data_IF_980278984511
#
_entry.id   IF_980278984511
#
_cell.length_a   1.000
_cell.length_b   1.000
_cell.length_c   1.000
_cell.angle_alpha   90.00
_cell.angle_beta   90.00
_cell.angle_gamma   90.00
#
_symmetry.space_group_name_H-M   'P 1'
#
loop_
_entity.id
_entity.type
_entity.pdbx_description
1 polymer ?
#
# COMPACT_ATOMS: atom_id res chain seq x y z
N UNK A 1 4.76 8.52 24.83
CA UNK A 1 3.66 8.31 23.78
C UNK A 1 4.85 8.23 22.73
N UNK A 2 4.90 7.46 21.71
CA UNK A 2 5.87 7.55 20.66
C UNK A 2 4.80 8.25 19.76
N UNK A 3 5.80 9.60 19.06
CA UNK A 3 5.01 10.44 18.23
C UNK A 3 4.67 9.61 17.00
N UNK A 4 3.33 9.54 16.50
CA UNK A 4 3.07 8.53 14.66
C UNK A 4 3.62 9.58 14.16
N UNK A 5 4.33 8.74 12.86
CA UNK A 5 4.75 8.97 11.97
C UNK A 5 4.31 9.91 10.71
N UNK A 6 2.89 9.42 10.94
CA UNK A 6 1.93 10.22 10.00
C UNK A 6 0.53 10.60 10.85
N UNK A 7 0.43 11.66 10.93
CA UNK A 7 -0.77 12.05 11.94
C UNK A 7 -1.85 12.53 10.88
N UNK A 8 -3.44 12.61 10.82
CA UNK A 8 -3.82 12.87 10.09
C UNK A 8 -5.57 13.36 10.79
N UNK A 9 -5.60 15.02 10.89
CA UNK A 9 -6.71 15.36 11.96
C UNK A 9 -7.94 16.50 11.27
N UNK A 10 -9.01 15.46 11.08
CA UNK A 10 -10.13 15.89 10.42
C UNK A 10 -9.82 16.22 8.81
N UNK A 11 -9.40 15.50 8.36
CA UNK A 11 -9.17 15.57 6.72
C UNK A 11 -10.27 15.66 5.25
N UNK A 12 -10.31 16.56 5.05
CA UNK A 12 -11.83 17.23 4.34
C UNK A 12 -11.16 17.41 2.73
N UNK A 13 -11.73 16.87 1.75
CA UNK A 13 -11.09 17.17 0.23
C UNK A 13 -12.72 16.82 -0.47
N UNK A 14 -12.10 18.10 -1.71
CA UNK A 14 -13.24 17.87 -2.50
C UNK A 14 -12.59 18.32 -3.98
N UNK A 15 -12.55 17.79 -4.90
CA UNK A 15 -12.13 18.13 -6.26
C UNK A 15 -12.85 19.70 -6.97
N UNK A 16 -11.99 19.90 -7.43
CA UNK A 16 -12.52 21.18 -7.70
C UNK A 16 -13.83 21.31 -8.70
N UNK A 17 -14.08 20.80 -9.83
CA UNK A 17 -15.41 20.07 -10.29
C UNK A 17 -16.29 19.92 -9.73
N UNK A 18 -15.98 18.79 -8.35
CA UNK A 18 -17.70 18.69 -7.17
C UNK A 18 -18.34 20.17 -6.80
N UNK A 19 -19.45 19.52 -6.71
CA UNK A 19 -20.61 21.01 -6.29
C UNK A 19 -19.80 21.20 -4.50
N UNK A 20 -19.84 22.11 -3.66
CA UNK A 20 -19.49 22.58 -2.99
C UNK A 20 -19.84 21.68 -1.81
N UNK A 21 -21.15 21.34 -1.23
CA UNK A 21 -21.40 19.78 -0.40
C UNK A 21 -21.19 18.64 -0.92
N UNK A 22 -20.56 18.22 -1.89
CA UNK A 22 -19.68 17.16 -2.43
C UNK A 22 -18.18 16.69 -1.63
N UNK A 23 -18.17 16.43 -0.53
CA UNK A 23 -16.75 16.42 -0.30
C UNK A 23 -16.09 14.50 -0.80
N UNK A 24 -15.18 14.44 -1.40
CA UNK A 24 -14.58 13.07 -1.70
C UNK A 24 -13.74 12.61 -0.62
N UNK A 25 -13.17 13.34 0.52
CA UNK A 25 -13.06 12.53 2.07
C UNK A 25 -13.78 13.57 2.69
N UNK A 26 -13.75 12.98 3.84
CA UNK A 26 -15.13 13.43 5.11
C UNK A 26 -14.75 13.53 6.35
N UNK A 27 -14.35 14.23 7.20
CA UNK A 27 -13.69 14.01 8.24
C UNK A 27 -13.10 12.76 8.72
N UNK A 28 -11.68 12.58 8.13
CA UNK A 28 -10.79 11.77 8.32
C UNK A 28 -9.81 12.13 9.21
N UNK A 29 -9.59 10.96 10.19
CA UNK A 29 -8.62 11.33 11.38
C UNK A 29 -8.42 9.70 11.42
N UNK A 30 -6.98 9.43 11.18
CA UNK A 30 -6.13 8.62 11.69
C UNK A 30 -4.57 8.95 12.04
N UNK A 31 -4.32 7.70 12.71
CA UNK A 31 -2.01 8.37 12.76
C UNK A 31 -1.76 6.64 11.96
N UNK A 32 -0.62 6.96 11.75
CA UNK A 32 0.48 5.35 11.29
C UNK A 32 1.64 5.55 12.47
N UNK A 33 1.91 4.10 13.33
CA UNK A 33 3.58 4.60 13.66
C UNK A 33 4.45 4.42 12.77
N UNK A 34 5.49 4.22 13.36
CA UNK A 34 7.05 4.47 12.53
C UNK A 34 7.12 2.90 12.40
N UNK A 35 7.64 2.27 11.08
CA UNK A 35 7.85 1.32 10.71
C UNK A 35 6.13 0.38 10.80
N UNK A 36 5.60 1.15 11.31
CA UNK A 36 3.77 0.37 10.74
C UNK A 36 3.56 -0.03 9.07
N UNK A 37 2.96 -1.07 9.29
CA UNK A 37 2.50 -1.66 7.58
C UNK A 37 0.88 -1.36 7.93
N UNK A 38 0.57 -0.49 7.04
CA UNK A 38 -1.09 -0.24 7.10
C UNK A 38 -1.44 -0.63 6.02
N UNK A 39 -2.65 -1.15 5.74
CA UNK A 39 -3.46 -1.38 4.71
C UNK A 39 -4.56 -0.75 4.48
N UNK A 40 -5.04 0.40 3.37
CA UNK A 40 -6.46 1.07 3.51
C UNK A 40 -7.11 -0.01 2.59
N UNK A 41 -8.15 -0.17 2.74
CA UNK A 41 -9.01 -0.65 1.81
C UNK A 41 -10.63 -0.29 1.75
N UNK A 42 -11.55 -0.73 0.75
CA UNK A 42 -13.32 -0.27 0.64
C UNK A 42 -12.99 -0.30 -0.92
N UNK A 43 -14.01 -0.36 -1.47
CA UNK A 43 -14.66 -0.02 -2.67
C UNK A 43 -13.99 0.96 -3.85
N UNK A 44 -14.02 0.94 -4.98
CA UNK A 44 -13.76 2.05 -6.07
C UNK A 44 -14.98 3.22 -5.88
N UNK A 45 -14.00 3.95 -5.99
CA UNK A 45 -14.44 5.77 -5.23
C UNK A 45 -14.64 5.82 -4.14
N UNK A 46 -14.44 4.80 -3.14
CA UNK A 46 -14.48 5.04 -2.07
C UNK A 46 -13.34 6.49 -0.80
N UNK A 47 -12.23 6.81 -1.96
CA UNK A 47 -11.76 7.85 -1.44
C UNK A 47 -10.29 7.46 -1.06
N UNK A 48 -9.61 5.91 -1.19
CA UNK A 48 -8.65 5.50 -1.24
C UNK A 48 -7.20 6.15 -1.59
N UNK A 49 -7.39 6.47 -3.40
CA UNK A 49 -6.64 7.19 -3.91
C UNK A 49 -5.95 8.78 -3.61
N UNK A 50 -7.39 9.19 -3.36
CA UNK A 50 -7.60 10.86 -2.95
C UNK A 50 -6.53 10.90 -1.77
N UNK A 51 -7.27 10.03 -1.04
CA UNK A 51 -5.78 10.01 0.46
C UNK A 51 -4.99 9.91 0.50
N UNK A 52 -4.41 8.43 -0.65
CA UNK A 52 -2.96 8.80 -0.62
C UNK A 52 -2.31 10.27 -0.97
N UNK A 53 -2.78 10.76 -2.33
CA UNK A 53 -2.19 11.93 -2.69
C UNK A 53 -2.31 13.02 -1.99
N UNK A 54 -3.63 13.05 -1.28
CA UNK A 54 -3.37 14.18 -0.19
C UNK A 54 -2.30 14.43 1.19
N UNK A 55 -1.44 12.63 1.43
CA UNK A 55 -0.72 12.62 2.05
C UNK A 55 0.88 12.86 1.73
N UNK A 56 0.56 12.99 0.23
CA UNK A 56 1.76 12.94 -0.28
C UNK A 56 2.24 14.54 -0.82
N UNK A 57 0.87 15.09 -0.65
CA UNK A 57 0.71 16.86 -0.81
C UNK A 57 0.74 17.07 -2.10
N UNK A 58 0.05 15.83 -3.21
CA UNK A 58 -0.24 15.95 -4.67
C UNK A 58 -0.93 16.67 -4.65
N UNK A 59 -2.54 16.55 -3.76
CA UNK A 59 -3.54 17.49 -3.20
C UNK A 59 -3.50 17.92 -2.15
N UNK A 60 -4.20 19.31 -2.26
CA UNK A 60 -3.85 20.21 -1.19
C UNK A 60 -5.44 19.85 -0.07
N UNK A 61 -5.18 19.65 0.49
CA UNK A 61 -7.04 19.29 2.18
C UNK A 61 -7.69 20.46 1.58
N UNK A 62 -9.15 20.37 1.99
CA UNK A 62 -9.89 21.74 1.73
C UNK A 62 -9.87 22.08 3.51
N UNK A 63 -9.77 21.25 4.20
CA UNK A 63 -9.51 21.74 5.97
C UNK A 63 -9.25 20.39 6.55
N UNK A 64 -8.67 20.72 7.71
CA UNK A 64 -7.44 19.47 7.98
C UNK A 64 -6.67 19.59 8.26
N UNK A 65 -5.51 18.69 8.89
CA UNK A 65 -3.99 18.69 8.69
C UNK A 65 -3.34 17.50 8.65
N UNK A 66 -2.48 17.21 8.26
CA UNK A 66 -2.03 16.33 7.81
C UNK A 66 -0.11 16.82 8.39
N UNK A 67 0.37 15.68 9.24
CA UNK A 67 1.92 15.96 9.85
C UNK A 67 2.12 14.92 9.15
N UNK A 68 3.58 14.94 8.64
CA UNK A 68 4.67 13.68 8.54
C UNK A 68 5.62 14.35 9.22
N UNK A 69 6.14 13.10 9.97
CA UNK A 69 7.73 12.89 11.00
C UNK A 69 7.46 14.37 11.39
N UNK A 70 6.31 14.75 11.92
CA UNK A 70 6.42 15.92 12.82
C UNK A 70 6.54 16.94 12.21
N UNK A 71 6.55 17.17 11.06
CA UNK A 71 6.04 18.48 9.55
C UNK A 71 4.76 18.55 9.46
N UNK A 72 4.13 19.83 9.81
CA UNK A 72 2.72 19.93 9.11
C UNK A 72 2.63 20.07 7.37
N UNK A 73 2.11 19.34 6.99
CA UNK A 73 1.69 19.58 5.32
C UNK A 73 1.35 20.98 4.62
N UNK A 74 2.13 22.01 4.17
CA UNK A 74 1.95 23.17 3.80
C UNK A 74 2.86 23.27 2.63
N UNK A 75 2.72 24.45 1.79
CA UNK A 75 2.89 24.48 0.49
C UNK A 75 5.15 24.69 1.18
N UNK A 76 5.18 25.34 2.29
CA UNK A 76 6.31 25.97 2.75
C UNK A 76 6.92 24.30 2.70
N UNK A 77 6.65 22.77 3.44
CA UNK A 77 6.91 22.26 4.18
C UNK A 77 7.08 20.45 3.08
N UNK A 78 6.21 20.72 2.02
CA UNK A 78 5.30 19.36 0.70
C UNK A 78 6.94 19.33 0.49
N UNK A 79 7.99 19.86 0.01
CA UNK A 79 9.38 19.16 -0.64
C UNK A 79 9.74 18.24 0.07
N UNK A 80 9.87 18.96 1.39
CA UNK A 80 10.69 17.92 2.38
C UNK A 80 10.21 16.63 3.08
N UNK A 81 8.94 17.03 3.03
CA UNK A 81 7.50 15.91 3.58
C UNK A 81 7.92 14.79 1.93
N UNK A 82 7.58 15.37 0.86
CA UNK A 82 7.60 14.42 -0.54
C UNK A 82 9.35 13.67 -0.87
N UNK A 83 10.38 13.87 0.34
CA UNK A 83 11.66 13.49 0.47
C UNK A 83 11.82 11.96 0.96
N UNK A 84 10.70 11.96 1.69
CA UNK A 84 10.68 11.17 3.27
C UNK A 84 9.67 10.26 2.41
N UNK A 85 8.77 10.28 1.43
CA UNK A 85 7.46 9.26 1.26
C UNK A 85 7.98 9.02 -0.13
N UNK A 86 7.78 7.81 -0.62
CA UNK A 86 7.84 7.26 -1.74
C UNK A 86 6.49 6.89 -1.92
N UNK A 87 5.74 6.72 -3.28
CA UNK A 87 4.67 6.84 -3.75
C UNK A 87 4.99 6.20 -5.05
N UNK A 88 4.19 4.69 -5.24
CA UNK A 88 4.21 4.10 -6.88
C UNK A 88 2.60 4.24 -6.70
N UNK A 89 1.98 4.91 -7.98
CA UNK A 89 0.85 4.84 -8.58
C UNK A 89 -0.17 3.30 -9.27
N UNK A 90 -1.34 3.46 -9.09
CA UNK A 90 -1.75 2.52 -9.54
C UNK A 90 -1.09 2.12 -11.30
N UNK A 91 -1.39 3.35 -12.04
CA UNK A 91 -0.78 3.54 -13.53
C UNK A 91 0.28 3.55 -13.53
N UNK A 92 0.90 3.09 -14.01
CA UNK A 92 2.48 3.40 -14.22
C UNK A 92 3.40 3.82 -15.17
N UNK A 93 2.48 4.36 -16.27
CA UNK A 93 2.26 5.20 -17.69
C UNK A 93 2.88 6.44 -17.02
N UNK A 94 2.46 7.13 -16.17
CA UNK A 94 2.32 7.85 -15.87
C UNK A 94 3.46 8.64 -14.56
N UNK A 95 4.78 7.31 -14.74
CA UNK A 95 5.40 7.84 -13.63
C UNK A 95 6.71 7.85 -14.59
N UNK A 96 6.58 7.21 -15.95
CA UNK A 96 8.42 7.20 -16.21
C UNK A 96 8.69 8.89 -17.06
N UNK A 97 9.96 8.89 -16.55
CA UNK A 97 10.53 10.49 -17.06
C UNK A 97 12.40 9.81 -17.55
N UNK A 98 12.63 8.56 -17.54
CA UNK A 98 14.08 8.40 -17.78
C UNK A 98 13.86 7.93 -19.49
N UNK A 99 14.87 7.70 -20.09
CA UNK A 99 15.23 7.25 -21.53
C UNK A 99 15.32 5.77 -21.22
N UNK A 100 15.71 5.60 -20.73
CA UNK A 100 16.08 4.10 -20.27
C UNK A 100 15.51 3.41 -18.72
N UNK A 101 15.62 2.60 -18.43
CA UNK A 101 14.79 1.88 -17.06
C UNK A 101 15.48 2.45 -16.01
N UNK A 102 17.18 2.34 -16.63
CA UNK A 102 18.30 2.80 -15.26
C UNK A 102 18.35 4.04 -15.35
N UNK A 103 18.13 5.12 -15.93
CA UNK A 103 17.78 6.71 -16.26
C UNK A 103 16.49 6.88 -14.68
N UNK A 104 15.36 6.23 -15.35
CA UNK A 104 14.41 6.53 -14.60
C UNK A 104 14.58 6.06 -12.79
N UNK A 105 15.35 4.93 -12.56
CA UNK A 105 15.55 4.51 -11.35
C UNK A 105 16.37 5.29 -10.78
N UNK A 106 16.93 6.05 -11.79
CA UNK A 106 18.56 6.81 -11.09
C UNK A 106 17.57 8.13 -10.68
N UNK A 107 16.69 8.54 -11.45
CA UNK A 107 15.87 10.10 -11.35
C UNK A 107 15.51 10.37 -9.89
N UNK A 108 15.01 9.68 -9.25
CA UNK A 108 14.30 9.71 -7.70
C UNK A 108 15.64 9.61 -7.15
N UNK A 109 16.81 9.40 -7.19
CA UNK A 109 18.23 9.73 -6.16
C UNK A 109 18.70 10.71 -6.77
N UNK A 110 18.70 11.31 -8.28
CA UNK A 110 18.90 12.57 -8.44
C UNK A 110 18.71 13.60 -7.43
N UNK A 111 17.63 13.66 -7.78
CA UNK A 111 16.43 14.80 -6.66
C UNK A 111 16.62 14.90 -5.57
N UNK A 112 17.00 13.31 -5.11
CA UNK A 112 17.88 13.42 -3.76
C UNK A 112 18.93 13.89 -3.49
N UNK A 113 19.79 13.98 -4.33
CA UNK A 113 21.14 15.19 -4.53
C UNK A 113 22.23 13.52 -4.09
N UNK A 114 21.50 12.59 -4.16
CA UNK A 114 22.65 11.05 -4.23
C UNK A 114 24.11 11.23 -4.96
N UNK A 115 25.26 10.59 -4.40
CA UNK A 115 26.66 10.80 -4.81
C UNK A 115 26.23 9.13 -6.07
N UNK A 116 26.85 10.21 -7.81
CA UNK A 116 26.69 9.21 -8.75
C UNK A 116 27.21 7.71 -7.83
N UNK A 117 28.67 7.99 -7.28
CA UNK A 117 28.86 6.51 -7.21
C UNK A 117 27.87 5.15 -6.10
N UNK A 118 27.25 6.08 -5.63
CA UNK A 118 26.19 5.58 -4.77
C UNK A 118 25.07 5.31 -5.64
N UNK A 119 24.49 6.22 -6.65
CA UNK A 119 23.63 5.54 -7.79
C UNK A 119 24.07 4.66 -8.47
N UNK A 120 25.10 4.12 -9.11
CA UNK A 120 25.61 3.28 -9.62
C UNK A 120 25.73 1.58 -8.62
N UNK A 121 25.59 2.11 -7.54
CA UNK A 121 25.42 0.59 -6.79
C UNK A 121 23.99 0.37 -6.85
N UNK A 122 23.12 1.45 -6.21
CA UNK A 122 21.80 1.62 -5.89
C UNK A 122 20.95 0.79 -6.87
N UNK A 123 20.84 0.98 -7.99
CA UNK A 123 20.24 1.19 -9.26
C UNK A 123 20.34 -0.49 -9.84
N UNK A 124 21.44 -0.84 -9.81
CA UNK A 124 21.28 -2.25 -10.63
C UNK A 124 20.89 -3.02 -9.47
N UNK A 125 21.23 -2.62 -7.77
CA UNK A 125 20.47 -3.75 -7.06
C UNK A 125 19.27 -3.57 -6.74
N UNK A 126 18.81 -2.28 -7.14
CA UNK A 126 17.20 -2.47 -7.14
C UNK A 126 16.51 -2.81 -8.20
N UNK A 127 17.29 -3.28 -9.50
CA UNK A 127 16.51 -3.17 -10.40
C UNK A 127 16.71 -5.36 -10.91
N UNK A 128 17.61 -5.86 -9.88
CA UNK A 128 18.10 -6.83 -9.40
C UNK A 128 16.52 -7.22 -8.71
N UNK A 129 16.36 -6.83 -7.40
CA UNK A 129 15.56 -7.14 -6.26
C UNK A 129 13.77 -7.17 -6.79
N UNK A 130 13.79 -6.91 -8.33
CA UNK A 130 12.56 -6.86 -8.80
C UNK A 130 12.42 -8.07 -10.06
N UNK A 131 13.29 -8.25 -10.47
CA UNK A 131 14.02 -8.83 -11.90
C UNK A 131 13.88 -8.44 -13.35
N UNK A 132 14.37 -6.44 -12.96
CA UNK A 132 14.34 -6.14 -14.08
C UNK A 132 15.71 -5.91 -14.28
N UNK A 133 17.01 -6.40 -14.23
CA UNK A 133 17.95 -6.08 -14.82
C UNK A 133 18.44 -6.05 -15.55
N UNK A 134 17.73 -7.15 -16.81
CA UNK A 134 18.04 -7.24 -18.20
C UNK A 134 17.09 -6.35 -19.03
N UNK A 135 16.59 -5.38 -18.31
CA UNK A 135 15.86 -4.69 -19.49
C UNK A 135 16.72 -2.55 -18.68
N UNK A 136 17.45 -2.90 -17.99
CA UNK A 136 18.16 -1.43 -17.57
C UNK A 136 18.38 -0.34 -18.80
N UNK A 137 18.81 -1.30 -20.12
CA UNK A 137 19.25 -0.45 -21.10
C UNK A 137 17.86 -0.01 -21.82
N UNK A 138 16.85 -0.75 -21.70
CA UNK A 138 15.64 -0.34 -22.38
C UNK A 138 14.61 0.58 -22.36
N UNK A 139 13.60 1.01 -23.03
CA UNK A 139 13.10 2.19 -22.95
C UNK A 139 11.34 1.92 -22.12
N UNK A 140 11.71 2.40 -21.18
CA UNK A 140 10.78 2.44 -20.39
C UNK A 140 8.71 2.26 -21.21
N UNK A 141 8.78 3.20 -22.31
CA UNK A 141 7.39 2.61 -23.44
C UNK A 141 7.06 1.26 -23.96
N UNK A 142 8.56 0.49 -24.09
CA UNK A 142 8.59 -0.75 -24.88
C UNK A 142 8.40 -1.87 -23.29
N UNK A 143 8.19 -1.83 -21.90
CA UNK A 143 7.75 -2.61 -21.14
C UNK A 143 6.18 -2.38 -21.20
N UNK A 144 6.21 -4.53 -20.64
CA UNK A 144 4.71 -4.69 -20.21
C UNK A 144 3.88 -3.56 -19.22
N UNK A 145 3.08 -3.76 -18.71
CA UNK A 145 2.36 -3.07 -17.67
C UNK A 145 3.22 -3.24 -16.05
N UNK A 146 3.56 -4.81 -15.97
CA UNK A 146 3.87 -5.26 -15.11
C UNK A 146 5.29 -5.25 -14.76
N UNK A 147 6.05 -5.16 -15.81
CA UNK A 147 6.96 -4.46 -16.25
C UNK A 147 7.34 -3.43 -15.63
N UNK A 148 6.56 -2.33 -15.99
CA UNK A 148 6.56 -1.12 -15.93
C UNK A 148 6.27 -0.61 -14.06
N UNK A 149 5.65 -1.51 -13.41
CA UNK A 149 5.22 -1.45 -12.13
C UNK A 149 6.49 -1.93 -11.31
N UNK A 150 6.90 -3.50 -11.65
CA UNK A 150 8.58 -3.50 -11.12
C UNK A 150 9.68 -2.17 -11.60
N UNK A 151 9.91 -1.62 -12.65
CA UNK A 151 10.31 -0.40 -12.37
C UNK A 151 9.70 0.66 -11.68
N UNK A 152 8.64 0.55 -11.01
CA UNK A 152 8.50 2.10 -10.50
C UNK A 152 8.59 1.25 -9.15
N UNK A 153 8.45 0.84 -9.00
CA UNK A 153 8.77 -0.37 -7.18
C UNK A 153 10.60 0.01 -6.90
N UNK A 154 11.25 -0.76 -8.22
CA UNK A 154 12.76 -0.31 -8.14
C UNK A 154 12.95 1.10 -7.77
N UNK A 155 12.62 2.35 -8.42
CA UNK A 155 12.67 3.36 -7.91
C UNK A 155 12.70 3.72 -6.80
N UNK A 156 11.48 3.26 -6.28
CA UNK A 156 11.10 3.59 -4.34
C UNK A 156 12.16 2.62 -3.45
N UNK A 157 12.49 1.36 -4.06
CA UNK A 157 13.56 0.43 -3.23
C UNK A 157 15.20 1.38 -3.38
N UNK A 158 15.61 1.99 -4.84
CA UNK A 158 16.93 2.47 -4.84
C UNK A 158 16.48 3.92 -4.03
N UNK A 159 15.75 4.74 -3.40
CA UNK A 159 15.46 5.55 -3.07
C UNK A 159 15.42 5.42 -1.85
N UNK A 160 15.18 4.34 -1.14
CA UNK A 160 14.96 4.21 0.27
C UNK A 160 14.10 5.06 1.49
N UNK A 161 12.56 5.47 1.09
CA UNK A 161 11.96 6.75 1.86
C UNK A 161 12.09 6.27 3.23
N UNK A 162 11.38 6.67 4.13
CA UNK A 162 11.37 6.45 5.49
C UNK A 162 9.87 5.83 5.43
N UNK A 163 8.72 6.13 4.41
CA UNK A 163 7.32 6.09 4.36
C UNK A 163 7.15 5.31 2.88
N UNK A 164 6.51 4.62 2.34
CA UNK A 164 6.34 3.69 1.02
C UNK A 164 4.81 3.69 0.89
N UNK A 165 3.95 4.54 0.15
CA UNK A 165 2.44 4.38 -0.59
C UNK A 165 2.87 3.47 -1.70
N UNK A 166 2.07 2.85 -1.37
CA UNK A 166 1.35 1.68 -2.50
C UNK A 166 0.14 1.79 -2.88
N UNK A 167 -0.07 2.51 -4.26
CA UNK A 167 -1.48 3.01 -4.17
C UNK A 167 -2.01 1.66 -5.83
N UNK A 168 -2.53 0.65 -5.07
CA UNK A 168 -2.52 -0.49 -5.85
C UNK A 168 -1.57 -0.93 -6.92
N UNK A 169 -0.78 -0.70 -6.24
CA UNK A 169 0.62 -0.74 -7.16
C UNK A 169 1.29 -2.50 -7.43
N UNK A 170 -0.14 -3.73 -7.07
CA UNK A 170 0.88 -4.65 -7.38
C UNK A 170 -0.58 -5.33 -8.03
N UNK A 171 -1.44 -4.61 -8.54
CA UNK A 171 -2.79 -4.81 -9.52
C UNK A 171 -2.57 -5.41 -10.60
N UNK A 172 -1.13 -4.89 -11.02
CA UNK A 172 -1.03 -5.42 -12.58
C UNK A 172 0.22 -6.46 -12.90
N UNK A 173 0.47 -6.93 -11.46
CA UNK A 173 1.48 -8.60 -11.58
C UNK A 173 0.64 -9.38 -11.51
N UNK A 174 1.07 -10.58 -11.91
CA UNK A 174 0.75 -11.95 -11.99
C UNK A 174 0.78 -12.18 -10.31
N UNK A 175 0.25 -13.27 -10.12
CA UNK A 175 0.20 -13.72 -8.40
C UNK A 175 1.94 -13.97 -8.07
N UNK A 176 2.56 -14.23 -8.81
CA UNK A 176 4.38 -14.60 -8.49
C UNK A 176 4.96 -13.85 -8.20
N UNK A 177 4.37 -12.37 -9.68
CA UNK A 177 5.44 -11.35 -8.84
C UNK A 177 4.32 -10.27 -7.98
N UNK A 178 3.33 -10.52 -7.80
CA UNK A 178 3.25 -9.73 -6.39
C UNK A 178 4.03 -10.66 -5.15
N UNK A 179 3.96 -11.70 -4.89
CA UNK A 179 4.43 -12.70 -3.88
C UNK A 179 6.08 -11.66 -4.16
N UNK A 180 6.84 -11.31 -5.22
CA UNK A 180 7.82 -11.49 -5.07
C UNK A 180 7.93 -9.84 -5.03
N UNK A 181 7.12 -8.58 -4.96
CA UNK A 181 7.35 -7.79 -4.39
C UNK A 181 6.84 -7.78 -3.51
N UNK A 182 6.05 -7.99 -2.58
CA UNK A 182 5.43 -8.23 -1.39
C UNK A 182 6.58 -8.97 -0.57
N UNK A 183 7.38 -9.71 -1.08
CA UNK A 183 8.31 -10.28 0.17
C UNK A 183 9.73 -9.31 0.06
N UNK A 184 9.94 -8.81 -1.41
CA UNK A 184 10.86 -7.49 -1.04
C UNK A 184 10.38 -6.47 -0.11
N UNK A 185 9.20 -5.75 0.05
CA UNK A 185 8.91 -4.88 0.89
C UNK A 185 9.18 -5.50 2.16
N UNK A 186 8.79 -7.11 2.23
CA UNK A 186 8.87 -7.40 3.74
C UNK A 186 10.32 -7.15 4.17
N UNK A 187 11.06 -7.81 3.48
CA UNK A 187 12.18 -7.78 3.80
C UNK A 187 13.25 -6.64 4.11
N UNK A 188 12.69 -5.25 2.98
CA UNK A 188 13.01 -3.84 3.34
C UNK A 188 12.62 -3.24 4.99
N UNK A 189 11.12 -3.75 4.91
CA UNK A 189 10.88 -3.20 6.28
C UNK A 189 11.60 -4.07 7.86
N UNK A 190 11.81 -5.36 7.34
CA UNK A 190 12.74 -6.10 8.29
C UNK A 190 13.96 -5.64 8.82
N UNK A 191 14.50 -5.41 7.62
CA UNK A 191 16.28 -4.32 7.71
C UNK A 191 16.07 -3.42 8.10
N UNK A 192 14.91 -2.04 7.75
CA UNK A 192 14.87 -0.79 8.00
C UNK A 192 13.69 -0.41 8.99
N UNK A 193 13.20 0.83 9.56
CA UNK A 193 12.31 1.05 10.19
C UNK A 193 11.32 2.00 8.76
N UNK A 194 11.00 0.98 7.45
CA UNK A 194 10.17 1.10 6.59
C UNK A 194 8.53 1.12 7.46
N UNK A 195 8.33 2.33 6.75
CA UNK A 195 6.75 2.34 7.25
C UNK A 195 6.12 2.27 6.14
N UNK A 196 4.92 1.39 5.78
CA UNK A 196 4.27 1.17 4.60
C UNK A 196 2.88 1.44 4.43
N UNK A 197 2.09 2.05 3.79
CA UNK A 197 0.80 2.37 3.39
C UNK A 197 0.07 1.67 2.30
N UNK A 198 -0.47 0.49 2.13
CA UNK A 198 -0.64 -0.04 0.91
C UNK A 198 -2.52 0.16 0.68
N UNK A 199 -2.58 0.45 -0.60
CA UNK A 199 -4.42 0.97 -1.08
C UNK A 199 -4.25 -0.74 -1.78
N UNK A 200 -5.05 -1.15 -1.35
CA UNK A 200 -5.27 -2.83 -1.99
C UNK A 200 -7.13 -3.19 -2.28
N UNK A 201 -7.57 -3.53 -2.64
CA UNK A 201 -8.58 -4.93 -2.43
C UNK A 201 -8.10 -6.35 -2.66
N UNK A 202 -7.05 -6.25 -2.54
CA UNK A 202 -6.20 -8.00 -2.66
C UNK A 202 -5.90 -8.11 -1.34
N UNK A 203 -6.35 -9.50 -0.92
CA UNK A 203 -7.03 -9.67 0.73
C UNK A 203 -5.46 -10.12 1.44
N UNK A 204 -4.97 -11.37 0.59
CA UNK A 204 -3.66 -11.17 1.00
C UNK A 204 -2.47 -10.62 1.29
N UNK A 205 -2.39 -9.54 0.63
CA UNK A 205 -1.84 -8.06 0.58
C UNK A 205 -2.32 -7.31 1.91
N UNK A 206 -3.86 -6.97 2.15
CA UNK A 206 -4.38 -6.66 3.17
C UNK A 206 -3.73 -7.06 4.92
N UNK A 207 -3.79 -8.48 4.44
CA UNK A 207 -3.50 -9.66 5.72
C UNK A 207 -2.05 -9.69 6.13
N UNK A 208 -1.07 -9.24 5.10
CA UNK A 208 0.05 -9.02 5.64
C UNK A 208 -0.02 -7.89 5.92
N UNK A 209 -0.44 -7.01 6.65
CA UNK A 209 -0.21 -5.45 7.31
C UNK A 209 -0.50 -6.16 8.50
N UNK A 210 -0.06 -4.74 9.55
CA UNK A 210 0.04 -4.50 10.90
C UNK A 210 -1.98 -4.35 11.31
N UNK A 211 -1.95 -3.61 10.13
CA UNK A 211 -3.39 -3.00 10.72
C UNK A 211 -3.85 -2.42 9.30
N UNK A 212 -5.28 -2.47 9.43
CA UNK A 212 -6.28 -1.91 8.34
C UNK A 212 -7.21 -0.91 8.66
N UNK A 213 -6.74 0.07 7.79
CA UNK A 213 -8.34 1.06 7.78
C UNK A 213 -9.31 1.06 6.55
N UNK A 214 -10.56 0.75 7.14
CA UNK A 214 -11.94 0.11 5.97
C UNK A 214 -12.37 1.84 5.49
N UNK A 215 -12.03 2.67 4.41
CA UNK A 215 -12.42 3.80 4.14
C UNK A 215 -13.67 3.23 2.82
N UNK A 216 -14.65 4.13 2.99
CA UNK A 216 -16.14 3.99 2.58
C UNK A 216 -16.74 5.78 2.87
N UNK A 217 -17.17 5.77 1.30
CA UNK A 217 -17.89 7.41 0.75
C UNK A 217 -17.02 8.14 1.60
N UNK A 218 -15.60 8.17 1.58
CA UNK A 218 -15.05 9.27 1.87
C UNK A 218 -14.61 9.36 3.54
N UNK A 219 -15.05 8.06 4.18
CA UNK A 219 -14.71 8.20 5.98
C UNK A 219 -13.94 6.94 6.42
N UNK A 220 -13.29 7.39 7.37
CA UNK A 220 -12.59 5.86 7.57
C UNK A 220 -13.79 5.54 8.92
N UNK A 221 -13.98 4.40 8.42
CA UNK A 221 -15.39 3.48 8.77
C UNK A 221 -15.24 2.63 10.03
N UNK A 222 -14.06 2.08 10.07
CA UNK A 222 -13.62 0.60 10.73
C UNK A 222 -12.18 0.89 10.88
N UNK A 223 -10.75 0.45 11.89
CA UNK A 223 -9.71 0.12 11.48
C UNK A 223 -9.08 -1.61 12.85
N UNK A 224 -8.68 -1.76 12.36
CA UNK A 224 -7.88 -2.96 13.49
C UNK A 224 -7.17 -3.57 12.87
N UNK A 225 -6.41 -5.00 13.41
CA UNK A 225 -5.74 -5.76 13.10
C UNK A 225 -6.40 -6.83 11.64
N UNK A 226 -5.93 -7.55 11.01
CA UNK A 226 -6.84 -7.98 10.11
C UNK A 226 -7.42 -9.31 10.47
N UNK A 227 -6.99 -9.99 11.59
CA UNK A 227 -8.15 -10.44 12.07
C UNK A 227 -9.14 -10.36 13.22
N UNK A 228 -9.33 -9.04 13.04
CA UNK A 228 -10.54 -8.25 13.55
C UNK A 228 -11.60 -7.49 12.79
N UNK A 229 -10.62 -7.25 11.59
CA UNK A 229 -11.78 -6.85 10.67
C UNK A 229 -12.21 -7.92 9.59
N UNK A 230 -11.33 -9.28 9.16
CA UNK A 230 -11.76 -10.59 8.24
C UNK A 230 -12.98 -11.07 9.21
N UNK A 231 -13.20 -10.50 10.50
CA UNK A 231 -14.15 -11.71 11.27
C UNK A 231 -15.58 -11.20 10.87
N UNK A 232 -15.36 -10.16 10.33
CA UNK A 232 -16.67 -9.60 9.75
C UNK A 232 -17.12 -10.73 8.64
N UNK A 233 -16.56 -11.42 8.02
CA UNK A 233 -17.12 -12.46 7.03
C UNK A 233 -18.01 -11.74 5.93
N UNK A 234 -19.21 -11.91 5.33
CA UNK A 234 -20.31 -11.42 4.46
C UNK A 234 -20.14 -9.95 4.69
N UNK A 235 -19.75 -8.93 5.70
CA UNK A 235 -20.57 -8.01 5.99
C UNK A 235 -19.49 -7.04 4.85
N UNK A 236 -17.82 -7.73 4.86
CA UNK A 236 -17.03 -7.26 4.74
C UNK A 236 -17.03 -7.21 2.37
N UNK A 237 -18.14 -8.42 2.13
CA UNK A 237 -18.22 -7.92 1.10
C UNK A 237 -18.97 -6.44 0.42
N UNK A 238 -20.13 -5.70 1.32
CA UNK A 238 -20.82 -5.28 1.17
C UNK A 238 -19.97 -3.73 1.30
N UNK A 239 -18.95 -4.10 1.88
CA UNK A 239 -18.00 -2.82 1.97
C UNK A 239 -17.43 -2.60 0.48
N UNK A 240 -16.90 -3.71 -0.10
CA UNK A 240 -16.02 -3.73 -1.11
C UNK A 240 -15.09 -4.49 -1.46
N UNK A 241 -14.92 -5.00 -0.14
CA UNK A 241 -13.61 -6.47 -0.09
C UNK A 241 -14.15 -7.75 -0.31
N UNK A 242 -13.79 -8.66 -0.76
CA UNK A 242 -13.26 -10.04 -0.52
C UNK A 242 -13.21 -10.57 0.36
N UNK A 243 -13.89 -11.63 0.54
CA UNK A 243 -13.20 -12.78 2.02
C UNK A 243 -12.27 -13.26 1.43
N UNK A 244 -11.24 -13.31 2.73
CA UNK A 244 -10.66 -14.53 2.61
C UNK A 244 -10.84 -15.85 2.17
N UNK A 245 -10.13 -16.78 1.57
CA UNK A 245 -10.10 -17.86 1.40
C UNK A 245 -10.80 -19.02 2.49
N UNK A 246 -9.76 -18.83 3.78
CA UNK A 246 -10.44 -19.11 4.74
C UNK A 246 -11.31 -19.23 5.45
N UNK A 247 -11.88 -17.91 5.19
CA UNK A 247 -13.22 -17.61 6.16
C UNK A 247 -14.64 -17.46 5.10
N UNK A 248 -14.45 -17.76 3.89
CA UNK A 248 -15.15 -18.77 2.51
C UNK A 248 -14.81 -19.93 3.45
N UNK A 249 -14.27 -20.58 3.28
CA UNK A 249 -14.40 -22.06 3.43
C UNK A 249 -14.79 -22.24 5.03
N UNK A 250 -14.58 -21.90 6.09
CA UNK A 250 -15.10 -21.80 7.29
C UNK A 250 -16.64 -21.29 7.23
N UNK A 251 -17.08 -20.27 6.41
CA UNK A 251 -18.64 -19.93 6.53
C UNK A 251 -19.54 -21.65 5.32
N UNK A 252 -18.64 -21.97 4.18
CA UNK A 252 -19.20 -23.13 3.54
C UNK A 252 -19.26 -24.70 4.36
N UNK A 253 -18.25 -24.79 5.41
CA UNK A 253 -18.11 -25.72 6.45
C UNK A 253 -19.34 -25.27 7.64
N UNK A 254 -19.59 -24.40 7.85
CA UNK A 254 -20.89 -23.84 8.68
C UNK A 254 -21.83 -24.69 8.93
N UNK A 255 -22.02 -24.14 7.20
CA UNK A 255 -23.27 -24.38 6.43
C UNK A 255 -23.64 -25.84 5.83
N UNK A 256 -22.80 -26.81 6.42
CA UNK A 256 -22.48 -28.47 6.62
C UNK A 256 -22.47 -28.81 7.69
N UNK A 257 -23.07 -28.13 9.02
CA UNK A 257 -22.90 -28.31 10.14
C UNK A 257 -21.30 -28.54 10.87
N UNK A 258 -20.96 -28.50 9.96
CA UNK A 258 -18.72 -28.69 10.54
C UNK A 258 -19.02 -27.64 11.71
N UNK A 259 -18.21 -27.87 12.64
CA UNK A 259 -17.66 -27.25 13.71
C UNK A 259 -16.35 -26.57 13.48
N UNK A 260 -16.17 -25.49 13.54
CA UNK A 260 -15.03 -24.62 12.70
C UNK A 260 -14.21 -23.56 13.77
N UNK A 261 -13.22 -23.53 14.07
CA UNK A 261 -13.05 -22.28 15.21
C UNK A 261 -13.52 -20.61 14.64
N UNK A 262 -13.28 -20.23 15.95
CA UNK A 262 -14.40 -18.90 15.70
C UNK A 262 -13.20 -17.79 15.57
N UNK A 263 -11.93 -18.32 15.81
CA UNK A 263 -10.37 -17.43 15.49
C UNK A 263 -10.27 -17.29 14.13
N UNK A 264 -10.18 -15.96 13.30
CA UNK A 264 -8.81 -15.95 12.05
C UNK A 264 -8.20 -16.94 11.94
N UNK A 265 -8.19 -17.32 10.55
CA UNK A 265 -7.23 -18.84 10.09
C UNK A 265 -6.60 -17.79 8.91
N UNK A 266 -5.16 -18.02 8.83
CA UNK A 266 -4.39 -17.92 7.24
C UNK A 266 -4.87 -18.90 6.70
N UNK A 267 -4.85 -19.10 5.43
CA UNK A 267 -4.87 -20.75 4.87
C UNK A 267 -4.20 -21.51 5.10
N UNK A 268 -3.18 -21.25 5.83
CA UNK A 268 -1.94 -22.16 6.12
C UNK A 268 -2.48 -22.61 7.18
N UNK A 269 -2.68 -22.05 8.08
CA UNK A 269 -3.47 -22.60 9.52
C UNK A 269 -5.24 -23.04 9.44
N UNK A 270 -5.40 -22.73 8.60
CA UNK A 270 -6.87 -23.45 7.49
C UNK A 270 -6.79 -24.66 6.99
N UNK A 271 -5.48 -24.87 6.59
CA UNK A 271 -4.79 -26.05 6.20
C UNK A 271 -4.27 -26.80 7.65
N UNK A 272 -3.81 -26.42 8.46
CA UNK A 272 -3.57 -27.58 9.45
C UNK A 272 -4.48 -28.06 10.08
N UNK A 273 -4.90 -26.88 10.40
CA UNK A 273 -6.73 -27.36 11.31
C UNK A 273 -7.75 -28.40 10.58
N UNK A 274 -7.59 -28.33 9.75
CA UNK A 274 -8.40 -29.13 8.26
C UNK A 274 -7.32 -31.03 8.31
N UNK A 275 -5.97 -30.82 8.55
CA UNK A 275 -5.35 -32.06 8.70
C UNK A 275 -5.59 -32.50 10.21
N UNK A 276 -5.80 -31.79 11.44
CA UNK A 276 -6.00 -31.95 12.86
C UNK A 276 -7.15 -32.93 12.09
N UNK A 277 -8.52 -31.92 12.00
CA UNK A 277 -9.60 -32.51 11.99
C UNK A 277 -10.30 -34.27 11.57
N UNK A 278 -9.25 -34.32 10.14
CA UNK A 278 -9.01 -35.94 9.74
C UNK A 278 -8.42 -36.47 10.58
N UNK A 279 -7.54 -36.15 11.21
CA UNK A 279 -6.68 -37.17 11.72
C UNK A 279 -7.27 -37.94 13.28
N UNK A 280 -8.08 -36.58 13.83
CA UNK A 280 -8.73 -36.97 15.58
C UNK A 280 -10.38 -37.86 14.70
N UNK A 281 -10.18 -38.34 13.56
CA UNK A 281 -11.74 -39.61 12.86
C UNK A 281 -10.82 -40.99 12.44
#
# INVERSE_FOLDING_TARGET
MVRPIIDVEHLNYRYPQQAKDQLTLRDVSFSVDAGEWVAIVGHNGSGKSTLAKNLNGLLAPASGRITVDGDVLSEKTVWEIRKKIGMVFQNPDNQFVGATVADDVAFGLENQGVARDEMLRRVPAALKLVNMQDFATREPARLSGGQKQRVALAGMIAARPQILILDEATSMLDPRGREEVLATIRQMKATSDLTVLSITHDIDEAASANRILVVNDGEVKEEGTPAEIFRHGEALIKMGLDMPYAERLKAALKRRNVQVPATYLTEKGMADWLWQLRSNK
#
